data_IF_200663232854
#
_entry.id   IF_200663232854
#
_cell.length_a   1.000
_cell.length_b   1.000
_cell.length_c   1.000
_cell.angle_alpha   90.00
_cell.angle_beta   90.00
_cell.angle_gamma   90.00
#
_symmetry.space_group_name_H-M   'P 1'
#
loop_
_entity.id
_entity.type
_entity.pdbx_description
1 polymer ?
#
# COMPACT_ATOMS: atom_id res chain seq x y z
N UNK A 1 23.29 9.81 14.49
CA UNK A 1 24.05 8.08 13.94
C UNK A 1 22.91 7.84 13.05
N UNK A 2 23.10 7.61 12.30
CA UNK A 2 22.29 6.79 11.17
C UNK A 2 21.80 5.70 11.78
N UNK A 3 20.35 5.92 11.97
CA UNK A 3 19.26 4.89 12.36
C UNK A 3 18.86 3.69 11.62
N UNK A 4 19.85 3.49 10.89
CA UNK A 4 20.02 1.82 10.17
C UNK A 4 20.03 1.25 10.53
N UNK A 5 19.58 -0.31 10.40
CA UNK A 5 19.25 -1.63 11.16
C UNK A 5 19.82 -2.80 9.57
N UNK A 6 19.77 -3.59 10.17
CA UNK A 6 20.02 -5.11 9.80
C UNK A 6 18.73 -6.11 9.97
N UNK A 7 17.98 -6.07 8.94
CA UNK A 7 16.77 -6.97 9.11
C UNK A 7 16.73 -8.05 7.68
N UNK A 8 15.66 -9.30 8.64
CA UNK A 8 15.17 -10.23 7.21
C UNK A 8 13.92 -9.90 6.50
N UNK A 9 14.02 -9.66 5.65
CA UNK A 9 12.95 -9.78 4.74
C UNK A 9 13.04 -10.85 3.97
N UNK A 10 11.49 -10.87 4.60
CA UNK A 10 10.98 -12.36 3.59
C UNK A 10 10.16 -12.59 1.80
N UNK A 11 11.51 -12.74 0.99
CA UNK A 11 10.75 -12.58 -0.30
C UNK A 11 10.07 -14.36 -0.88
N UNK A 12 9.48 -13.85 -1.96
CA UNK A 12 8.87 -14.49 -2.60
C UNK A 12 10.28 -15.64 -3.37
N UNK A 13 10.04 -16.79 -3.28
CA UNK A 13 10.86 -17.97 -3.80
C UNK A 13 10.55 -18.37 -5.39
N UNK A 14 9.59 -19.74 -5.12
CA UNK A 14 9.28 -20.70 -5.50
C UNK A 14 8.11 -21.00 -5.16
N UNK A 15 7.07 -21.75 -6.62
CA UNK A 15 5.89 -21.86 -5.93
C UNK A 15 6.07 -23.74 -5.76
N UNK A 16 5.76 -24.71 -4.36
CA UNK A 16 5.48 -25.88 -4.34
C UNK A 16 5.24 -26.37 -4.91
N UNK A 17 4.42 -26.51 -5.96
CA UNK A 17 3.71 -27.26 -6.91
C UNK A 17 3.95 -27.60 -8.55
N UNK A 18 5.02 -26.26 -8.30
CA UNK A 18 4.81 -25.42 -10.24
C UNK A 18 3.51 -24.68 -10.45
N UNK A 19 2.49 -24.46 -10.05
CA UNK A 19 1.13 -23.91 -10.19
C UNK A 19 1.62 -22.44 -10.40
N UNK A 20 1.13 -21.61 -10.87
CA UNK A 20 0.79 -20.02 -10.04
C UNK A 20 1.02 -19.89 -9.12
N UNK A 21 1.55 -18.49 -8.21
CA UNK A 21 1.52 -18.50 -6.98
C UNK A 21 0.46 -17.96 -6.66
N UNK A 22 -0.07 -18.11 -5.61
CA UNK A 22 -1.48 -17.71 -4.83
C UNK A 22 -1.47 -17.68 -3.33
N UNK A 23 -2.02 -16.13 -2.82
CA UNK A 23 -1.89 -16.34 -1.32
C UNK A 23 -3.62 -16.23 -0.67
N UNK A 24 -3.78 -17.23 0.42
CA UNK A 24 -5.09 -16.68 0.57
C UNK A 24 -4.98 -15.36 1.74
N UNK A 25 -5.20 -14.23 1.53
CA UNK A 25 -5.49 -12.97 2.94
C UNK A 25 -5.58 -13.26 4.00
N UNK A 26 -6.67 -14.45 4.25
CA UNK A 26 -7.52 -14.44 5.32
C UNK A 26 -7.72 -15.95 5.85
N UNK A 27 -6.77 -17.03 5.53
CA UNK A 27 -6.56 -18.19 5.51
C UNK A 27 -7.40 -19.06 6.44
N UNK A 28 -8.28 -19.65 7.06
CA UNK A 28 -8.89 -20.81 7.58
C UNK A 28 -7.71 -21.56 8.54
N UNK A 29 -8.05 -21.62 9.53
CA UNK A 29 -7.38 -22.80 10.78
C UNK A 29 -6.60 -24.16 9.58
N UNK A 30 -5.64 -24.41 9.60
CA UNK A 30 -5.42 -25.88 8.95
C UNK A 30 -5.05 -25.46 7.59
N UNK A 31 -5.23 -24.52 6.90
CA UNK A 31 -5.57 -24.35 5.59
C UNK A 31 -4.02 -23.73 5.09
N UNK A 32 -3.35 -24.17 3.82
CA UNK A 32 -2.29 -23.32 3.24
C UNK A 32 -3.00 -21.79 3.17
N UNK A 33 -1.63 -20.80 3.65
CA UNK A 33 -1.46 -19.66 3.80
C UNK A 33 -1.41 -19.03 1.42
N UNK A 34 -0.87 -19.91 1.36
CA UNK A 34 -0.26 -19.92 0.26
C UNK A 34 0.44 -20.97 -0.42
N UNK A 35 0.79 -21.12 -1.76
CA UNK A 35 1.41 -22.17 -1.72
C UNK A 35 2.86 -22.20 -2.56
N UNK A 36 3.95 -21.24 -2.20
CA UNK A 36 4.91 -20.25 -2.01
C UNK A 36 5.89 -20.25 -1.43
N UNK A 37 7.17 -20.92 -1.50
CA UNK A 37 8.35 -20.88 -0.10
C UNK A 37 8.87 -19.23 -0.42
N UNK A 38 9.02 -18.82 0.69
CA UNK A 38 10.00 -17.68 0.72
C UNK A 38 11.17 -17.83 1.31
N UNK A 39 12.12 -16.50 0.92
CA UNK A 39 13.83 -16.43 1.25
C UNK A 39 13.81 -15.62 2.34
N UNK A 40 14.42 -15.69 3.20
CA UNK A 40 14.55 -14.43 3.90
C UNK A 40 16.24 -13.86 3.82
N UNK A 41 15.93 -12.73 2.78
CA UNK A 41 17.35 -12.09 2.44
C UNK A 41 17.51 -10.65 3.85
N UNK A 42 18.79 -11.19 4.08
CA UNK A 42 19.15 -10.01 4.80
C UNK A 42 19.60 -8.91 4.27
N UNK A 43 18.98 -7.36 5.01
CA UNK A 43 19.33 -6.39 3.72
C UNK A 43 18.96 -5.19 5.14
N UNK A 44 20.10 -4.20 4.52
CA UNK A 44 20.08 -2.86 5.26
C UNK A 44 18.39 -2.28 5.02
N UNK A 45 18.46 -1.79 6.19
CA UNK A 45 17.06 -0.69 6.81
C UNK A 45 17.38 0.71 6.75
N UNK A 46 16.74 1.70 6.15
CA UNK A 46 17.67 2.80 6.19
C UNK A 46 17.16 3.31 6.91
N UNK A 47 17.45 4.54 7.57
CA UNK A 47 16.74 5.50 8.89
C UNK A 47 16.33 6.61 7.82
N UNK A 48 14.96 6.93 7.41
CA UNK A 48 14.77 8.09 6.59
C UNK A 48 14.54 9.36 7.09
N UNK A 49 14.72 8.93 8.42
CA UNK A 49 13.99 10.89 9.01
C UNK A 49 15.60 11.92 8.89
N UNK A 50 15.14 12.69 8.48
CA UNK A 50 15.88 13.87 8.04
C UNK A 50 16.65 14.04 6.79
N UNK A 51 16.04 12.75 5.98
CA UNK A 51 16.73 12.59 4.33
C UNK A 51 15.53 12.51 3.67
N UNK A 52 14.15 12.84 3.87
CA UNK A 52 12.92 12.81 3.10
C UNK A 52 12.86 13.30 2.09
N UNK A 53 13.84 14.46 1.62
CA UNK A 53 13.87 15.27 0.24
C UNK A 53 15.00 14.58 -0.36
N UNK A 54 15.17 13.32 -0.42
CA UNK A 54 16.46 12.60 -1.59
C UNK A 54 15.52 11.46 -2.21
N UNK A 55 13.86 11.20 -1.64
CA UNK A 55 13.47 10.45 -2.13
C UNK A 55 12.54 10.77 -3.34
N UNK A 56 12.69 10.20 -4.06
CA UNK A 56 11.52 11.00 -5.27
C UNK A 56 11.22 9.69 -6.35
N UNK A 57 9.69 10.12 -6.06
CA UNK A 57 8.74 8.79 -6.87
C UNK A 57 9.08 8.02 -7.97
N UNK A 58 9.67 8.51 -9.36
CA UNK A 58 10.13 8.29 -10.42
C UNK A 58 11.06 7.07 -10.31
N UNK A 59 12.10 7.32 -9.59
CA UNK A 59 13.77 6.67 -8.72
C UNK A 59 13.17 5.01 -7.82
N UNK A 60 12.80 6.16 -6.87
CA UNK A 60 11.96 5.05 -5.67
C UNK A 60 10.85 4.42 -5.33
N UNK A 61 10.38 4.83 -6.33
CA UNK A 61 8.46 4.23 -6.73
C UNK A 61 7.55 5.04 -5.11
N UNK A 62 8.40 6.14 -4.64
CA UNK A 62 7.38 6.39 -3.35
C UNK A 62 8.28 7.68 -3.18
N UNK A 63 7.03 8.54 -2.93
CA UNK A 63 7.75 9.98 -1.87
C UNK A 63 7.13 10.29 -0.73
N UNK A 64 8.30 11.51 -0.26
CA UNK A 64 7.43 11.83 0.86
C UNK A 64 7.04 13.22 0.95
N UNK A 65 6.15 13.59 0.66
CA UNK A 65 5.33 14.88 0.81
C UNK A 65 5.00 15.67 2.72
N UNK A 66 5.36 16.57 2.92
CA UNK A 66 4.81 17.25 3.87
C UNK A 66 3.45 18.06 3.45
N UNK A 67 2.58 17.42 4.37
CA UNK A 67 1.50 17.64 4.33
C UNK A 67 1.22 18.62 5.37
N UNK A 68 1.12 19.68 5.32
CA UNK A 68 0.26 21.38 5.61
C UNK A 68 -1.19 21.44 5.66
N UNK A 69 -2.06 20.46 5.25
CA UNK A 69 -3.42 20.61 5.75
C UNK A 69 -4.25 21.06 6.66
N UNK A 70 -5.31 20.88 6.91
CA UNK A 70 -5.93 21.53 8.26
C UNK A 70 -6.88 20.38 8.82
N UNK A 71 -6.16 18.89 8.01
CA UNK A 71 -7.12 17.65 9.12
C UNK A 71 -6.27 17.26 10.52
N UNK A 72 -6.65 18.01 11.50
CA UNK A 72 -6.14 17.52 12.75
C UNK A 72 -6.78 16.72 13.84
N UNK A 73 -8.56 16.55 12.89
CA UNK A 73 -9.28 15.83 13.63
C UNK A 73 -9.44 14.36 13.34
N UNK A 74 -9.97 13.06 14.02
CA UNK A 74 -9.89 11.74 14.15
C UNK A 74 -10.79 11.59 12.97
N UNK A 75 -10.13 10.80 11.41
CA UNK A 75 -10.24 10.16 10.63
C UNK A 75 -11.01 8.98 10.77
N UNK A 76 -12.55 9.56 9.92
CA UNK A 76 -13.77 8.17 10.57
C UNK A 76 -14.00 7.69 9.01
N UNK A 77 -14.58 6.82 8.53
CA UNK A 77 -14.88 6.51 7.38
C UNK A 77 -16.64 6.90 7.48
N UNK A 78 -16.91 7.71 6.12
CA UNK A 78 -17.92 8.79 5.57
C UNK A 78 -18.01 9.95 6.71
N UNK A 79 -17.19 10.48 6.86
CA UNK A 79 -17.38 11.89 7.68
C UNK A 79 -16.82 13.15 6.45
N UNK A 80 -17.32 13.78 7.36
CA UNK A 80 -17.08 15.14 6.57
C UNK A 80 -15.12 15.67 6.49
N UNK A 81 -15.05 14.94 8.17
CA UNK A 81 -13.34 15.27 7.71
C UNK A 81 -12.75 13.99 6.58
N UNK A 82 -13.22 13.26 6.09
CA UNK A 82 -12.73 12.41 5.10
C UNK A 82 -13.12 12.95 3.63
N UNK A 83 -14.28 13.59 3.20
CA UNK A 83 -14.39 14.35 2.48
C UNK A 83 -13.44 15.55 2.46
N UNK A 84 -13.20 16.20 3.04
CA UNK A 84 -12.24 17.33 3.05
C UNK A 84 -10.95 16.90 2.78
N UNK A 85 -10.48 15.53 3.30
CA UNK A 85 -9.21 15.12 3.05
C UNK A 85 -9.16 14.85 1.72
N UNK A 86 -10.06 14.45 0.96
CA UNK A 86 -10.09 13.97 -0.52
C UNK A 86 -9.51 14.71 -1.46
N UNK A 87 -10.75 15.76 -1.11
CA UNK A 87 -10.59 17.54 -1.76
C UNK A 87 -8.73 18.10 -1.27
N UNK A 88 -8.70 18.29 -0.90
CA UNK A 88 -7.10 18.84 0.33
C UNK A 88 -6.13 18.21 -0.84
N UNK A 89 -5.97 16.36 -0.18
CA UNK A 89 -5.19 15.23 -1.08
C UNK A 89 -5.24 15.53 -2.35
N UNK A 90 -6.59 15.12 -3.26
CA UNK A 90 -6.33 15.66 -4.69
C UNK A 90 -6.02 16.70 -5.15
N UNK A 91 -6.09 18.11 -4.45
CA UNK A 91 -5.42 19.02 -4.92
C UNK A 91 -3.83 19.20 -4.84
N UNK A 92 -2.97 18.65 -3.64
CA UNK A 92 -1.80 18.18 -3.44
C UNK A 92 -1.31 17.30 -4.80
N UNK A 93 -2.21 16.46 -4.87
CA UNK A 93 -1.48 15.26 -6.03
C UNK A 93 -1.27 16.02 -7.45
N UNK A 94 -2.92 16.48 -7.76
CA UNK A 94 -2.73 17.46 -8.94
C UNK A 94 -1.44 18.12 -9.06
N UNK A 95 -1.41 19.41 -8.25
CA UNK A 95 -0.43 20.27 -8.51
C UNK A 95 0.84 19.38 -8.66
N UNK A 96 1.41 18.13 -7.38
CA UNK A 96 2.87 17.80 -7.38
C UNK A 96 2.93 16.82 -9.00
N UNK A 97 1.93 16.46 -9.48
CA UNK A 97 2.43 15.07 -10.43
C UNK A 97 1.67 15.94 -11.91
N UNK A 98 1.36 17.32 -11.60
CA UNK A 98 0.93 18.03 -12.76
C UNK A 98 -0.10 17.40 -13.92
N UNK A 99 -1.40 16.50 -12.77
CA UNK A 99 -2.23 15.64 -13.00
C UNK A 99 -3.25 16.52 -13.40
N UNK A 100 -4.37 15.71 -15.46
CA UNK A 100 -5.32 16.59 -14.94
C UNK A 100 -6.27 15.96 -14.44
N UNK A 101 -6.40 14.91 -13.44
CA UNK A 101 -7.40 14.41 -12.50
C UNK A 101 -6.95 13.60 -11.68
N UNK A 102 -7.27 13.43 -10.43
CA UNK A 102 -7.23 12.37 -9.56
C UNK A 102 -8.12 11.96 -8.77
N UNK A 103 -8.44 10.38 -8.70
CA UNK A 103 -9.37 9.79 -8.39
C UNK A 103 -8.95 8.46 -7.06
N UNK A 104 -9.78 9.13 -5.79
CA UNK A 104 -9.44 8.07 -4.63
C UNK A 104 -10.08 7.19 -5.07
N UNK A 105 -9.76 5.96 -5.28
CA UNK A 105 -10.68 4.54 -5.07
C UNK A 105 -10.46 3.98 -4.36
N UNK A 106 -9.36 3.64 -3.52
CA UNK A 106 -9.77 3.00 -2.19
C UNK A 106 -8.90 3.86 -1.09
N UNK A 107 -9.01 3.94 0.25
CA UNK A 107 -8.46 3.99 1.58
C UNK A 107 -8.40 3.15 2.70
N UNK A 108 -7.10 2.73 3.39
CA UNK A 108 -7.02 2.05 4.05
C UNK A 108 -6.23 2.86 5.71
N UNK A 109 -7.43 2.93 6.31
CA UNK A 109 -6.48 3.58 8.31
C UNK A 109 -5.24 2.54 8.20
N UNK A 110 -4.05 2.45 8.43
CA UNK A 110 -3.44 2.12 9.21
C UNK A 110 -3.65 1.65 10.73
N UNK A 111 -4.29 0.36 11.56
CA UNK A 111 -3.87 0.47 12.51
C UNK A 111 -3.11 0.09 13.38
N UNK A 112 -2.95 1.05 14.41
CA UNK A 112 -1.60 1.18 15.51
C UNK A 112 -1.60 0.12 16.28
N UNK A 113 -2.39 -0.72 16.53
CA UNK A 113 -2.54 -1.77 17.66
C UNK A 113 -2.15 -3.23 17.20
N UNK A 114 -2.35 -4.17 18.69
CA UNK A 114 -1.45 -5.34 17.93
C UNK A 114 -2.57 -6.03 16.57
N UNK A 115 -1.94 -6.98 15.98
CA UNK A 115 -2.78 -8.13 15.03
C UNK A 115 -3.62 -8.75 15.73
N UNK A 116 -4.95 -8.82 14.83
CA UNK A 116 -6.03 -9.83 15.32
C UNK A 116 -6.43 -10.75 14.59
N UNK A 117 -6.89 -11.69 15.18
CA UNK A 117 -7.12 -12.97 14.43
C UNK A 117 -7.64 -12.68 13.19
N UNK A 118 -7.32 -13.58 12.61
CA UNK A 118 -8.22 -13.25 10.86
C UNK A 118 -9.31 -13.57 10.96
N UNK A 119 -10.38 -14.00 11.32
CA UNK A 119 -11.58 -13.90 11.49
C UNK A 119 -12.52 -12.46 11.99
N UNK A 120 -11.30 -12.04 12.39
CA UNK A 120 -11.64 -10.51 12.91
C UNK A 120 -11.23 -9.53 12.17
N UNK A 121 -10.72 -9.30 11.37
CA UNK A 121 -10.32 -8.71 10.09
C UNK A 121 -11.17 -8.54 9.06
N UNK A 122 -11.59 -6.91 9.23
CA UNK A 122 -12.47 -6.62 7.89
C UNK A 122 -12.30 -5.87 6.86
N UNK A 123 -12.68 -4.49 6.47
CA UNK A 123 -12.18 -3.83 4.79
C UNK A 123 -11.70 -2.72 5.96
N UNK A 124 -12.28 -2.00 7.04
CA UNK A 124 -11.86 -1.17 8.05
C UNK A 124 -10.52 -1.31 9.31
N UNK A 125 -10.46 -2.65 9.18
CA UNK A 125 -9.49 -3.22 10.11
C UNK A 125 -7.88 -4.84 9.38
N UNK A 126 -7.45 -4.23 8.54
CA UNK A 126 -6.68 -5.39 7.96
C UNK A 126 -4.85 -5.51 8.87
N UNK A 127 -4.52 -6.41 9.23
CA UNK A 127 -3.54 -6.69 9.65
C UNK A 127 -2.43 -6.14 8.24
N UNK A 128 -1.05 -5.81 9.40
CA UNK A 128 -0.50 -5.59 8.03
C UNK A 128 -0.14 -7.12 7.38
N UNK A 129 0.53 -7.20 6.17
CA UNK A 129 0.96 -8.59 5.29
C UNK A 129 2.31 -8.21 5.74
N UNK A 130 3.33 -9.63 5.97
CA UNK A 130 4.61 -9.56 6.39
C UNK A 130 5.08 -10.19 5.31
N UNK A 131 4.96 -9.54 4.37
CA UNK A 131 5.89 -9.92 2.53
C UNK A 131 6.05 -8.70 2.30
N UNK A 132 7.12 -8.18 1.40
CA UNK A 132 7.46 -7.19 0.36
C UNK A 132 6.96 -7.62 -0.55
N UNK A 133 5.25 -6.44 -0.66
CA UNK A 133 4.80 -6.75 -2.21
C UNK A 133 4.50 -5.64 -3.21
N UNK A 134 4.04 -5.41 -4.39
CA UNK A 134 3.54 -4.74 -5.08
C UNK A 134 2.62 -4.93 -5.36
N UNK A 135 1.53 -4.12 -5.30
CA UNK A 135 -0.02 -3.76 -5.17
C UNK A 135 -0.41 -4.40 -6.64
N UNK A 136 0.33 -3.29 -7.91
CA UNK A 136 -0.05 -3.72 -9.33
C UNK A 136 0.36 -3.55 -10.11
N UNK A 137 1.46 -4.53 -11.27
CA UNK A 137 1.64 -3.97 -12.20
C UNK A 137 0.84 -2.97 -13.59
N UNK A 138 1.81 -2.37 -14.23
CA UNK A 138 1.29 -1.44 -15.38
C UNK A 138 -0.31 -1.90 -15.99
N UNK A 139 0.03 -3.25 -16.28
CA UNK A 139 -1.36 -4.12 -16.87
C UNK A 139 -2.25 -4.42 -15.38
N UNK A 140 -2.36 -4.68 -14.80
CA UNK A 140 -3.25 -4.80 -13.38
C UNK A 140 -3.58 -3.67 -13.05
N UNK A 141 -2.65 -2.52 -13.11
CA UNK A 141 -3.26 -1.13 -13.04
C UNK A 141 -4.31 -0.72 -13.97
N UNK A 142 -3.75 -1.15 -15.04
CA UNK A 142 -5.00 -0.45 -15.99
C UNK A 142 -6.19 -1.48 -16.16
N UNK A 143 -6.33 -2.78 -15.57
CA UNK A 143 -7.31 -3.56 -15.86
C UNK A 143 -8.36 -3.13 -14.38
N UNK A 144 -7.55 -2.51 -13.02
CA UNK A 144 -8.09 -1.81 -12.06
C UNK A 144 -8.62 -0.47 -12.49
N UNK A 145 -8.04 0.21 -13.12
CA UNK A 145 -8.79 1.51 -13.51
C UNK A 145 -9.79 0.94 -14.42
N UNK A 146 -10.24 0.25 -15.34
CA UNK A 146 -11.18 0.10 -16.61
C UNK A 146 -11.97 -0.74 -15.12
N UNK A 147 -11.82 -1.73 -14.43
CA UNK A 147 -13.43 -1.84 -13.85
C UNK A 147 -13.50 -1.16 -13.15
N UNK A 148 -13.41 0.01 -12.20
CA UNK A 148 -13.96 0.83 -11.26
C UNK A 148 -14.29 2.06 -11.95
N UNK A 149 -13.82 2.47 -13.28
CA UNK A 149 -14.29 3.95 -14.53
C UNK A 149 -14.75 3.71 -15.26
N UNK A 150 -14.65 2.18 -16.29
CA UNK A 150 -14.76 1.96 -17.09
C UNK A 150 -13.58 2.37 -18.15
N UNK A 151 -14.47 1.65 -19.63
CA UNK A 151 -13.40 1.43 -21.25
C UNK A 151 -12.76 2.78 -20.98
N UNK A 152 -13.40 3.58 -21.16
CA UNK A 152 -13.14 5.21 -21.83
C UNK A 152 -12.09 5.72 -21.01
N UNK A 153 -12.55 5.97 -19.37
CA UNK A 153 -11.13 6.28 -19.03
C UNK A 153 -9.79 5.83 -18.69
N UNK A 154 -10.01 4.43 -18.19
CA UNK A 154 -8.69 3.55 -18.53
C UNK A 154 -8.04 3.88 -19.65
N UNK A 155 -7.91 4.18 -21.26
CA UNK A 155 -7.96 4.22 -22.42
C UNK A 155 -6.91 5.64 -22.63
N UNK A 156 -6.76 6.78 -21.81
CA UNK A 156 -6.42 7.85 -21.87
C UNK A 156 -5.28 7.95 -21.37
#
# INVERSE_FOLDING_TARGET
>A
MDGDITGALNFFSHTIDGSPPWMDGNPKLGWLSSNFAQTPVRITIHDLRGKENIIDLDTNGFEILKYDGDIHDEFNDNSETQQHYYEEITNVLKKRLDASGVIIYNHITRYRGPPRPADQCDLSHRNPVFYPHVDYDPPAAHFKIKQMLGEEVANR
#
